data_IF_872851427610
#
_entry.id   IF_872851427610
#
_cell.length_a   1.000
_cell.length_b   1.000
_cell.length_c   1.000
_cell.angle_alpha   90.00
_cell.angle_beta   90.00
_cell.angle_gamma   90.00
#
_symmetry.space_group_name_H-M   'P 1'
#
loop_
_entity.id
_entity.type
_entity.pdbx_description
1 polymer ?
#
# COMPACT_ATOMS: atom_id res chain seq x y z
N UNK A 1 -12.93 -33.89 13.13
CA UNK A 1 -11.57 -34.52 12.28
C UNK A 1 -11.19 -32.88 12.75
N UNK A 2 -10.30 -32.75 13.87
CA UNK A 2 -9.43 -30.85 14.32
C UNK A 2 -8.83 -31.15 13.20
N UNK A 3 -8.79 -31.05 12.56
CA UNK A 3 -7.42 -30.32 11.67
C UNK A 3 -6.77 -28.97 12.61
N UNK A 4 -5.96 -28.65 13.06
CA UNK A 4 -5.66 -27.82 13.20
C UNK A 4 -4.35 -27.48 12.64
N UNK A 5 -4.64 -25.77 11.82
CA UNK A 5 -3.97 -25.66 10.79
C UNK A 5 -3.21 -24.98 11.46
N UNK A 6 -1.41 -24.99 10.80
CA UNK A 6 -0.27 -24.89 11.18
C UNK A 6 0.24 -23.46 10.50
N UNK A 7 0.11 -22.35 10.56
CA UNK A 7 0.96 -21.09 9.74
C UNK A 7 2.32 -20.86 10.12
N UNK A 8 3.17 -20.92 9.43
CA UNK A 8 4.55 -20.71 8.91
C UNK A 8 4.29 -18.93 8.46
N UNK A 9 5.36 -18.22 9.19
CA UNK A 9 5.11 -16.96 9.26
C UNK A 9 6.74 -16.12 9.10
N UNK A 10 7.00 -15.10 8.36
CA UNK A 10 8.71 -14.57 8.32
C UNK A 10 8.92 -13.85 9.70
N UNK A 11 8.20 -13.15 10.03
CA UNK A 11 8.73 -12.80 11.29
C UNK A 11 7.85 -12.73 12.84
N UNK A 12 8.22 -12.88 14.03
CA UNK A 12 7.68 -13.19 14.62
C UNK A 12 6.24 -12.42 15.31
N UNK A 13 5.02 -13.37 15.93
CA UNK A 13 4.16 -12.16 16.48
C UNK A 13 4.84 -11.16 17.98
N UNK A 14 4.22 -10.31 18.23
CA UNK A 14 4.67 -9.33 19.18
C UNK A 14 3.99 -10.33 20.59
N UNK A 15 4.39 -10.11 21.76
CA UNK A 15 4.79 -10.72 22.94
C UNK A 15 3.34 -10.53 23.42
N UNK A 16 2.39 -10.81 24.11
CA UNK A 16 0.73 -10.25 24.49
C UNK A 16 -0.29 -10.12 23.35
N UNK A 17 -0.36 -10.87 21.67
CA UNK A 17 -0.81 -10.46 20.88
C UNK A 17 -2.08 -11.30 21.03
N UNK A 18 -3.42 -10.50 20.77
CA UNK A 18 -4.80 -11.27 20.44
C UNK A 18 -4.93 -11.32 19.15
N UNK A 19 -5.08 -12.32 18.80
CA UNK A 19 -5.41 -12.89 17.00
C UNK A 19 -6.90 -13.09 17.20
N UNK A 20 -7.20 -11.76 15.88
CA UNK A 20 -8.91 -11.35 15.66
C UNK A 20 -9.34 -12.43 14.47
N UNK A 21 -8.83 -12.02 13.43
CA UNK A 21 -9.41 -12.83 12.00
C UNK A 21 -8.22 -13.07 11.37
N UNK A 22 -8.66 -14.15 10.91
CA UNK A 22 -7.82 -14.86 9.35
C UNK A 22 -8.52 -15.05 8.52
N UNK A 23 -8.60 -14.41 7.05
CA UNK A 23 -8.98 -14.33 5.94
C UNK A 23 -8.52 -15.41 5.35
N UNK A 24 -8.74 -16.11 4.27
CA UNK A 24 -8.26 -16.64 3.13
C UNK A 24 -8.74 -15.95 1.82
N UNK A 25 -8.05 -15.45 0.51
CA UNK A 25 -8.91 -14.91 -0.20
C UNK A 25 -8.02 -15.66 -1.22
N UNK A 26 -9.53 -15.87 -2.80
CA UNK A 26 -8.67 -16.76 -3.57
C UNK A 26 -8.77 -15.82 -5.25
N UNK A 27 -7.71 -15.27 -5.25
CA UNK A 27 -8.03 -14.49 -6.59
C UNK A 27 -7.09 -14.80 -7.82
N UNK A 28 -7.16 -14.89 -9.19
CA UNK A 28 -6.34 -14.97 -9.93
C UNK A 28 -5.13 -16.24 -10.08
N UNK A 29 -6.52 -17.54 -9.48
CA UNK A 29 -5.92 -18.81 -9.00
C UNK A 29 -4.67 -18.75 -8.04
N UNK A 30 -4.67 -17.36 -6.90
CA UNK A 30 -3.31 -17.64 -5.80
C UNK A 30 -4.34 -17.38 -4.44
N UNK A 31 -3.91 -17.75 -3.83
CA UNK A 31 -4.13 -17.87 -2.22
C UNK A 31 -3.93 -16.86 -1.34
N UNK A 32 -4.00 -15.42 -0.90
CA UNK A 32 -4.04 -15.07 -0.10
C UNK A 32 -3.84 -14.87 1.20
N UNK A 33 -2.98 -15.09 2.54
CA UNK A 33 -3.64 -14.85 3.78
C UNK A 33 -3.87 -13.67 4.28
N UNK A 34 -4.30 -13.22 5.08
CA UNK A 34 -4.85 -11.52 5.62
C UNK A 34 -4.87 -12.01 6.87
N UNK A 35 -4.43 -12.10 8.36
CA UNK A 35 -4.93 -11.60 9.29
C UNK A 35 -4.30 -10.75 10.32
N UNK A 36 -5.40 -10.34 11.01
CA UNK A 36 -5.15 -9.15 12.03
C UNK A 36 -5.38 -9.57 13.14
N UNK A 37 -4.13 -8.90 14.16
CA UNK A 37 -3.70 -8.71 15.26
C UNK A 37 -3.70 -7.55 16.32
N UNK A 38 -4.42 -7.83 17.24
CA UNK A 38 -4.45 -6.82 18.56
C UNK A 38 -3.05 -6.77 19.16
N UNK A 39 -2.53 -5.94 19.46
CA UNK A 39 -1.25 -6.14 20.61
C UNK A 39 -0.76 -5.01 21.09
N UNK A 40 -0.74 -5.22 22.76
CA UNK A 40 -0.27 -4.01 23.33
C UNK A 40 0.79 -3.35 23.29
N UNK A 41 1.39 -2.46 22.79
CA UNK A 41 2.50 -1.91 22.48
C UNK A 41 3.01 -1.08 23.86
N UNK A 42 3.92 -1.89 24.88
CA UNK A 42 4.25 -1.44 25.59
C UNK A 42 5.30 -0.49 25.62
N UNK A 43 5.82 -0.41 24.45
CA UNK A 43 7.30 0.67 24.07
C UNK A 43 6.78 2.22 23.51
N UNK A 44 5.60 2.11 23.17
CA UNK A 44 5.39 3.69 22.35
C UNK A 44 4.91 4.69 23.54
N UNK A 45 6.34 4.93 24.01
CA UNK A 45 6.68 6.50 24.82
C UNK A 45 5.70 7.48 23.76
N UNK A 46 4.61 7.51 24.18
CA UNK A 46 3.81 8.38 23.64
C UNK A 46 4.68 9.89 24.26
N UNK A 47 5.24 10.75 23.42
CA UNK A 47 5.87 11.95 23.77
C UNK A 47 4.61 12.83 24.72
N UNK A 48 4.97 13.11 26.31
CA UNK A 48 4.24 13.46 27.02
C UNK A 48 5.31 15.36 26.39
N UNK A 49 4.18 16.12 26.69
CA UNK A 49 4.16 17.09 26.14
C UNK A 49 4.80 18.28 27.47
N UNK A 50 5.17 17.74 28.68
CA UNK A 50 5.91 18.24 29.31
C UNK A 50 7.72 17.09 29.29
N UNK A 51 8.09 16.53 28.58
CA UNK A 51 9.11 15.61 28.22
C UNK A 51 9.30 15.55 26.98
N UNK A 52 9.50 16.51 26.36
CA UNK A 52 10.03 16.50 24.90
C UNK A 52 11.12 16.70 25.11
N UNK A 53 11.74 15.38 24.89
CA UNK A 53 13.18 15.22 24.09
C UNK A 53 13.30 15.15 23.00
N UNK A 54 13.46 16.44 22.58
CA UNK A 54 13.80 16.68 20.95
C UNK A 54 14.60 16.50 20.05
N UNK A 55 15.52 15.79 20.89
CA UNK A 55 16.54 14.55 20.54
C UNK A 55 16.09 13.37 20.06
N UNK A 56 14.93 12.69 20.38
CA UNK A 56 14.15 11.68 20.02
C UNK A 56 13.27 12.42 18.55
N UNK A 57 13.33 13.21 17.98
CA UNK A 57 12.06 13.80 17.34
C UNK A 57 12.42 13.39 16.01
N UNK A 58 11.85 12.58 15.34
CA UNK A 58 11.79 12.43 13.71
C UNK A 58 11.24 13.63 13.05
N UNK A 59 11.96 14.24 12.68
CA UNK A 59 11.55 15.67 11.70
C UNK A 59 11.33 15.01 9.63
N UNK A 60 10.01 14.51 9.07
CA UNK A 60 9.99 14.07 7.71
C UNK A 60 9.71 15.52 6.80
N UNK A 61 10.22 15.79 6.44
CA UNK A 61 10.13 17.14 5.30
C UNK A 61 10.31 16.10 3.75
N UNK A 62 8.74 16.17 3.44
CA UNK A 62 8.66 15.79 2.52
C UNK A 62 8.82 16.41 0.68
N UNK A 63 10.27 16.14 0.69
CA UNK A 63 10.81 17.11 -0.99
C UNK A 63 10.19 16.19 -1.97
N UNK A 64 10.26 16.68 -2.84
CA UNK A 64 9.77 16.29 -4.02
C UNK A 64 10.63 15.28 -5.37
N UNK A 65 12.61 15.74 -4.60
CA UNK A 65 13.38 14.84 -5.01
C UNK A 65 13.87 14.04 -3.94
N UNK A 66 13.81 13.94 -3.01
CA UNK A 66 14.58 13.55 -1.50
C UNK A 66 13.20 13.79 -0.02
N UNK A 67 13.15 12.57 0.43
CA UNK A 67 13.05 12.66 2.36
C UNK A 67 14.11 12.46 2.88
N UNK A 68 14.64 13.95 3.53
CA UNK A 68 15.47 14.04 4.41
C UNK A 68 14.68 13.57 5.90
N UNK A 69 15.88 12.55 6.11
CA UNK A 69 15.86 12.21 7.84
C UNK A 69 16.65 12.77 8.68
N UNK A 70 15.81 13.18 9.85
CA UNK A 70 16.75 13.53 10.89
C UNK A 70 18.05 13.12 11.32
N UNK A 71 18.72 12.35 10.77
CA UNK A 71 20.06 11.93 10.32
C UNK A 71 21.04 13.36 9.72
N UNK A 72 20.18 13.77 9.00
CA UNK A 72 20.35 14.14 7.92
C UNK A 72 20.75 13.45 6.34
N UNK A 73 20.39 12.09 6.32
CA UNK A 73 20.52 11.34 5.05
C UNK A 73 19.50 11.73 3.90
N UNK A 74 19.87 11.22 2.60
CA UNK A 74 18.32 12.27 1.89
C UNK A 74 18.00 10.33 1.33
N UNK A 75 16.75 10.08 1.01
CA UNK A 75 16.37 8.67 0.53
C UNK A 75 15.26 9.51 -0.63
N UNK A 76 16.00 9.19 -1.77
CA UNK A 76 15.51 9.39 -2.97
C UNK A 76 14.43 9.06 -2.98
N UNK A 77 13.18 9.92 -3.46
CA UNK A 77 11.69 9.67 -3.94
C UNK A 77 11.64 9.31 -5.10
N UNK A 78 12.54 9.49 -5.98
CA UNK A 78 12.23 9.22 -7.89
C UNK A 78 11.33 9.62 -8.15
N UNK A 79 10.36 11.06 -7.59
CA UNK A 79 9.41 11.25 -7.83
C UNK A 79 8.89 11.71 -9.24
N UNK A 80 9.84 12.76 -9.77
CA UNK A 80 9.67 12.57 -11.29
C UNK A 80 9.97 11.78 -11.83
N UNK A 81 10.73 10.60 -11.76
CA UNK A 81 11.00 9.35 -12.64
C UNK A 81 9.72 8.86 -12.74
N UNK A 82 8.85 8.42 -11.37
CA UNK A 82 7.59 7.67 -11.08
C UNK A 82 6.05 8.56 -12.20
N UNK A 83 6.34 9.90 -11.84
CA UNK A 83 5.60 10.41 -12.27
C UNK A 83 5.45 10.74 -13.33
N UNK A 84 6.94 10.61 -14.60
CA UNK A 84 7.07 10.74 -16.29
C UNK A 84 5.88 9.71 -16.98
N UNK A 85 5.88 8.39 -15.72
CA UNK A 85 4.65 7.73 -16.86
C UNK A 85 3.71 7.91 -16.37
N UNK A 86 3.07 8.70 -15.67
CA UNK A 86 1.66 9.28 -15.28
C UNK A 86 1.44 10.22 -16.47
N UNK A 87 2.06 11.26 -16.59
CA UNK A 87 2.06 12.36 -17.60
C UNK A 87 2.40 12.14 -18.59
N UNK A 88 3.15 10.72 -19.02
CA UNK A 88 3.44 10.47 -20.69
C UNK A 88 1.72 10.66 -21.49
N UNK A 89 1.88 11.08 -22.43
CA UNK A 89 1.25 11.11 -23.61
C UNK A 89 0.22 9.72 -24.00
N UNK A 90 1.12 8.85 -24.44
CA UNK A 90 0.46 7.55 -24.85
C UNK A 90 -0.61 7.25 -23.53
N UNK A 91 0.45 7.16 -22.03
CA UNK A 91 -0.18 6.39 -21.09
C UNK A 91 -1.88 7.02 -20.95
N UNK A 92 -2.07 8.77 -20.99
CA UNK A 92 -2.59 9.43 -20.55
C UNK A 92 -3.83 9.39 -21.86
N UNK A 93 -3.85 9.01 -22.72
CA UNK A 93 -4.45 8.91 -24.16
C UNK A 93 -5.02 7.27 -23.93
N UNK A 94 -4.42 6.00 -23.28
CA UNK A 94 -5.34 5.13 -22.89
C UNK A 94 -5.97 5.07 -21.85
N UNK A 95 -5.94 6.12 -20.66
CA UNK A 95 -6.67 6.48 -19.86
C UNK A 95 -8.26 7.11 -20.27
N UNK A 96 -8.01 7.93 -21.12
CA UNK A 96 -8.75 8.82 -21.28
C UNK A 96 -10.10 7.75 -22.52
N UNK A 97 -8.95 7.12 -23.01
CA UNK A 97 -9.84 5.77 -24.06
C UNK A 97 -10.55 4.99 -23.08
N UNK A 98 -9.94 4.45 -21.91
CA UNK A 98 -10.67 3.75 -21.10
C UNK A 98 -11.85 4.19 -20.14
N UNK A 99 -11.76 5.79 -19.67
CA UNK A 99 -12.77 6.32 -19.17
C UNK A 99 -13.97 6.61 -20.04
N UNK A 100 -13.88 7.09 -21.27
CA UNK A 100 -14.60 7.06 -22.48
C UNK A 100 -15.66 5.79 -22.38
N UNK A 101 -14.65 4.67 -22.28
CA UNK A 101 -15.53 3.43 -22.40
C UNK A 101 -16.83 2.93 -21.54
N UNK A 102 -15.90 3.35 -20.03
CA UNK A 102 -16.48 3.21 -18.60
C UNK A 102 -18.15 3.97 -18.90
N UNK A 103 -17.79 5.44 -19.36
CA UNK A 103 -19.09 6.02 -18.83
C UNK A 103 -20.10 5.64 -20.39
N UNK A 104 -19.61 5.40 -21.30
CA UNK A 104 -20.20 5.09 -22.50
C UNK A 104 -21.24 3.47 -21.88
N UNK A 105 -20.68 2.69 -21.62
CA UNK A 105 -21.08 1.22 -20.83
C UNK A 105 -22.27 1.65 -19.85
N UNK A 106 -21.82 2.82 -19.07
CA UNK A 106 -22.77 3.28 -18.19
C UNK A 106 -24.37 3.71 -18.26
N UNK A 107 -23.99 4.75 -19.00
CA UNK A 107 -25.09 5.49 -19.87
C UNK A 107 -25.63 4.69 -20.92
N UNK A 108 -25.38 3.40 -21.58
CA UNK A 108 -26.24 2.64 -22.18
C UNK A 108 -26.44 1.00 -22.08
N UNK A 109 -26.10 0.91 -20.69
CA UNK A 109 -26.30 -0.08 -19.67
C UNK A 109 -25.64 -1.42 -20.72
N UNK A 110 -24.60 -1.31 -20.95
CA UNK A 110 -23.76 -2.33 -21.99
C UNK A 110 -22.90 -3.14 -21.38
N UNK A 111 -22.24 -4.04 -21.61
CA UNK A 111 -21.28 -4.82 -20.97
C UNK A 111 -19.87 -4.23 -21.49
N UNK A 112 -19.21 -4.01 -20.35
CA UNK A 112 -17.74 -3.77 -20.36
C UNK A 112 -16.84 -4.47 -21.86
N UNK A 113 -16.80 -3.88 -23.09
CA UNK A 113 -15.57 -4.54 -23.91
C UNK A 113 -14.11 -4.68 -23.48
N UNK A 114 -13.41 -5.41 -23.71
CA UNK A 114 -11.84 -5.65 -23.63
C UNK A 114 -11.37 -4.65 -24.26
N UNK A 115 -10.34 -5.02 -23.51
CA UNK A 115 -8.66 -3.26 -23.42
C UNK A 115 -8.65 -4.06 -24.79
N UNK A 116 -8.15 -2.99 -25.63
CA UNK A 116 -7.00 -3.18 -26.75
C UNK A 116 -5.85 -3.42 -26.36
N UNK A 117 -5.26 -4.66 -26.69
CA UNK A 117 -3.97 -5.19 -26.33
C UNK A 117 -3.52 -5.37 -28.02
N UNK A 118 -2.45 -4.38 -28.02
CA UNK A 118 -1.80 -4.69 -29.15
C UNK A 118 -0.96 -5.94 -29.12
N UNK A 119 -0.61 -6.84 -29.78
CA UNK A 119 -0.03 -8.01 -29.99
C UNK A 119 1.48 -7.57 -30.43
N UNK A 120 2.45 -7.73 -29.59
CA UNK A 120 3.76 -7.65 -30.16
C UNK A 120 4.65 -8.59 -31.19
#
# INVERSE_FOLDING_TARGET
MNTFFKMCYHRDLPNTYKFNQITIIKNHNKYYLAFSIIYDESNVSLISSKDLDIKKAVDIDLNINEITLSSGELIATNSKLLSRAKYDLAFKRLQRKQSRRILKTKKEKTKLSHNFKKHN
#
